data_IF_647271493398
#
_entry.id   IF_647271493398
#
_cell.length_a   1.000
_cell.length_b   1.000
_cell.length_c   1.000
_cell.angle_alpha   90.00
_cell.angle_beta   90.00
_cell.angle_gamma   90.00
#
_symmetry.space_group_name_H-M   'P 1'
#
loop_
_entity.id
_entity.type
_entity.pdbx_description
1 polymer ?
#
# COMPACT_ATOMS: atom_id res chain seq x y z
N UNK A 1 13.93 8.37 -25.97
CA UNK A 1 13.35 7.13 -25.33
C UNK A 1 13.62 5.96 -25.53
N UNK A 2 14.36 4.80 -24.59
CA UNK A 2 14.00 3.71 -24.73
C UNK A 2 13.32 2.92 -24.63
N UNK A 3 11.81 3.27 -25.75
CA UNK A 3 10.88 0.99 -25.87
C UNK A 3 12.19 0.19 -25.23
N UNK A 4 12.05 0.21 -24.22
CA UNK A 4 12.06 -1.74 -23.68
C UNK A 4 11.50 -2.53 -23.94
N UNK A 5 11.71 -3.20 -25.18
CA UNK A 5 11.20 -4.19 -25.85
C UNK A 5 10.43 -4.97 -24.31
N UNK A 6 9.34 -4.70 -24.19
CA UNK A 6 8.66 -6.21 -23.49
C UNK A 6 8.55 -7.20 -23.97
N UNK A 7 9.90 -8.34 -23.76
CA UNK A 7 10.17 -9.58 -24.74
C UNK A 7 8.60 -10.47 -23.98
N UNK A 8 7.96 -10.97 -25.19
CA UNK A 8 6.38 -11.64 -25.03
C UNK A 8 6.97 -13.13 -25.08
N UNK A 9 7.36 -13.27 -23.78
CA UNK A 9 7.06 -13.91 -22.63
C UNK A 9 5.72 -13.62 -22.53
N UNK A 10 4.49 -13.64 -22.86
CA UNK A 10 3.13 -13.24 -22.66
C UNK A 10 3.04 -13.59 -20.75
N UNK A 11 2.67 -12.48 -20.29
CA UNK A 11 1.99 -13.23 -18.83
C UNK A 11 0.49 -13.39 -18.76
N UNK A 12 0.52 -14.71 -18.60
CA UNK A 12 -0.43 -15.85 -18.81
C UNK A 12 -1.59 -15.37 -18.08
N UNK A 13 -1.29 -15.03 -17.08
CA UNK A 13 -2.10 -14.76 -15.54
C UNK A 13 -1.46 -13.23 -15.18
N UNK A 14 -1.86 -12.17 -14.64
CA UNK A 14 -1.35 -11.21 -14.59
C UNK A 14 -2.33 -10.66 -12.96
N UNK A 15 -2.29 -10.22 -11.68
CA UNK A 15 -3.16 -8.96 -10.82
C UNK A 15 -2.52 -7.79 -10.40
N UNK A 16 -2.71 -6.57 -10.15
CA UNK A 16 -2.54 -5.59 -9.71
C UNK A 16 -2.88 -5.24 -8.63
N UNK A 17 -2.03 -5.15 -7.35
CA UNK A 17 -2.34 -4.47 -6.35
C UNK A 17 -1.87 -3.04 -5.88
N UNK A 18 -3.00 -1.84 -5.43
CA UNK A 18 -2.49 -0.78 -5.61
C UNK A 18 -2.73 -0.42 -3.93
N UNK A 19 -2.19 -0.09 -3.37
CA UNK A 19 -1.82 0.21 -2.08
C UNK A 19 -1.13 1.62 -2.23
N UNK A 20 -1.74 2.84 -2.00
CA UNK A 20 -1.45 4.21 -2.01
C UNK A 20 -0.27 4.41 -2.12
N UNK A 21 1.24 4.61 -2.15
CA UNK A 21 2.24 4.83 -2.64
C UNK A 21 2.82 3.53 -2.90
N UNK A 22 2.95 2.19 -3.21
CA UNK A 22 3.06 1.23 -3.27
C UNK A 22 2.17 0.31 -4.36
N UNK A 23 2.89 -0.05 -5.33
CA UNK A 23 2.08 -0.96 -6.37
C UNK A 23 2.42 -2.98 -6.53
N UNK A 24 1.48 -3.32 -6.30
CA UNK A 24 2.29 -5.05 -6.43
C UNK A 24 1.42 -5.40 -7.58
N UNK A 25 2.63 -6.28 -8.26
CA UNK A 25 2.22 -6.93 -9.63
C UNK A 25 2.47 -8.33 -9.19
N UNK A 26 1.74 -9.25 -9.25
CA UNK A 26 1.45 -10.53 -9.67
C UNK A 26 1.07 -11.26 -10.89
N UNK A 27 2.25 -11.80 -11.53
CA UNK A 27 2.70 -11.93 -12.85
C UNK A 27 2.98 -13.40 -12.60
N UNK A 28 1.65 -14.37 -13.66
CA UNK A 28 2.25 -16.05 -14.13
C UNK A 28 3.27 -16.02 -15.52
N UNK A 29 3.78 -16.61 -15.32
CA UNK A 29 5.28 -16.79 -16.83
C UNK A 29 5.62 -17.83 -16.72
N UNK A 30 5.73 -18.70 -18.20
CA UNK A 30 6.45 -20.04 -18.23
C UNK A 30 7.37 -20.00 -18.34
N UNK A 31 8.37 -20.90 -18.44
CA UNK A 31 9.61 -20.96 -18.68
C UNK A 31 9.80 -21.55 -19.86
N UNK A 32 10.77 -21.74 -20.44
CA UNK A 32 11.67 -22.66 -21.73
C UNK A 32 10.95 -23.93 -21.60
N UNK A 33 11.01 -24.72 -20.47
CA UNK A 33 10.20 -26.24 -20.44
C UNK A 33 9.23 -26.25 -20.71
N UNK A 34 7.88 -25.38 -20.41
CA UNK A 34 6.73 -24.96 -20.38
C UNK A 34 6.24 -25.19 -18.79
N UNK A 35 6.74 -25.20 -18.30
CA UNK A 35 6.19 -25.03 -16.46
C UNK A 35 6.41 -23.84 -16.20
N UNK A 36 4.95 -23.49 -15.15
CA UNK A 36 5.22 -22.16 -14.97
C UNK A 36 5.68 -21.18 -12.85
N UNK A 37 6.22 -20.64 -13.59
CA UNK A 37 6.88 -19.85 -12.47
C UNK A 37 5.97 -18.33 -12.00
N UNK A 38 6.11 -18.37 -10.90
CA UNK A 38 5.05 -16.71 -10.25
C UNK A 38 6.71 -15.81 -9.98
N UNK A 39 6.38 -14.43 -10.73
CA UNK A 39 7.13 -13.27 -10.50
C UNK A 39 5.84 -12.10 -9.42
N UNK A 40 6.44 -12.01 -8.24
CA UNK A 40 6.09 -10.71 -7.34
C UNK A 40 6.78 -9.65 -7.35
N UNK A 41 6.39 -8.26 -8.20
CA UNK A 41 6.80 -7.28 -8.07
C UNK A 41 6.24 -6.15 -7.44
N UNK A 42 6.79 -5.63 -6.87
CA UNK A 42 6.66 -4.30 -5.56
C UNK A 42 7.07 -3.14 -6.24
N UNK A 43 6.34 -2.44 -7.06
CA UNK A 43 6.93 -0.84 -7.31
C UNK A 43 6.47 0.65 -6.08
N UNK A 44 7.68 0.66 -5.67
CA UNK A 44 7.27 1.81 -4.58
C UNK A 44 7.41 3.52 -5.22
N UNK A 45 6.67 4.48 -5.17
CA UNK A 45 7.01 5.88 -5.15
C UNK A 45 7.84 6.67 -4.23
N UNK A 46 8.54 7.20 -3.88
CA UNK A 46 9.08 7.67 -3.45
C UNK A 46 9.53 9.26 -4.04
N UNK A 47 9.11 10.20 -3.04
CA UNK A 47 9.52 11.70 -3.21
C UNK A 47 10.27 12.18 -2.75
N UNK A 48 10.87 13.46 -3.21
CA UNK A 48 11.97 13.65 -2.65
C UNK A 48 11.44 15.03 -1.98
N UNK A 49 12.31 15.99 -0.82
CA UNK A 49 12.19 16.99 -0.49
C UNK A 49 11.49 17.93 -1.55
N UNK A 50 12.13 18.30 -2.90
CA UNK A 50 12.33 19.17 -3.76
C UNK A 50 10.76 18.59 -4.67
N UNK A 51 9.93 17.86 -4.10
CA UNK A 51 9.26 17.60 -5.17
C UNK A 51 8.97 16.76 -5.87
N UNK A 52 10.43 16.21 -6.00
CA UNK A 52 10.80 15.07 -7.65
C UNK A 52 10.36 13.45 -7.03
N UNK A 53 10.00 13.25 -7.81
CA UNK A 53 9.84 11.28 -7.60
C UNK A 53 10.36 10.14 -8.25
N UNK A 54 10.81 9.36 -8.23
CA UNK A 54 11.07 8.02 -8.74
C UNK A 54 10.51 6.95 -8.31
N UNK A 55 10.54 6.05 -8.95
CA UNK A 55 9.76 4.26 -8.75
C UNK A 55 10.70 3.41 -8.16
N UNK A 56 11.05 2.94 -6.93
CA UNK A 56 12.15 2.06 -6.89
C UNK A 56 11.21 0.48 -6.82
N UNK A 57 11.75 -0.41 -8.02
CA UNK A 57 10.75 -1.61 -8.12
C UNK A 57 11.76 -2.98 -7.52
N UNK A 58 11.30 -3.39 -6.41
CA UNK A 58 11.50 -4.98 -5.77
C UNK A 58 11.18 -5.90 -6.71
N UNK A 59 11.34 -7.33 -6.89
CA UNK A 59 11.45 -8.07 -8.06
C UNK A 59 11.66 -9.39 -6.48
N UNK A 60 10.52 -10.18 -6.49
CA UNK A 60 11.00 -11.81 -6.38
C UNK A 60 10.55 -12.90 -7.10
N UNK A 61 11.35 -14.10 -7.64
CA UNK A 61 11.35 -14.43 -8.51
C UNK A 61 10.90 -16.05 -7.74
N UNK A 62 9.67 -17.42 -7.59
CA UNK A 62 9.63 -17.74 -6.97
C UNK A 62 9.25 -19.29 -8.19
N UNK A 63 9.63 -20.07 -7.75
CA UNK A 63 9.57 -21.37 -8.67
C UNK A 63 8.78 -22.07 -7.68
N UNK A 64 7.74 -23.28 -8.95
CA UNK A 64 7.29 -24.03 -8.40
C UNK A 64 7.23 -25.00 -7.44
N UNK A 65 8.49 -25.72 -7.11
CA UNK A 65 9.03 -26.56 -5.81
C UNK A 65 8.77 -25.64 -4.77
N UNK A 66 8.95 -24.20 -4.87
CA UNK A 66 9.26 -23.38 -3.24
C UNK A 66 7.28 -23.04 -2.92
N UNK A 67 6.35 -23.04 -3.88
CA UNK A 67 4.88 -22.55 -4.01
C UNK A 67 4.45 -23.11 -2.63
N UNK A 68 4.25 -24.24 -2.19
CA UNK A 68 4.13 -24.54 -0.76
C UNK A 68 3.82 -23.70 0.41
N UNK A 69 5.37 -24.14 0.54
CA UNK A 69 6.59 -23.52 1.60
C UNK A 69 6.32 -22.05 1.55
N UNK A 70 6.28 -21.51 0.70
CA UNK A 70 6.41 -19.75 0.71
C UNK A 70 4.85 -19.39 0.75
N UNK A 71 3.89 -20.06 0.34
CA UNK A 71 2.38 -20.15 0.34
C UNK A 71 2.21 -20.00 2.25
N UNK A 72 2.20 -21.35 2.48
CA UNK A 72 2.42 -21.93 3.95
C UNK A 72 3.11 -20.79 5.25
N UNK A 73 4.36 -20.51 4.72
CA UNK A 73 4.71 -19.06 5.58
C UNK A 73 3.98 -18.39 5.67
N UNK A 74 3.85 -17.65 4.12
CA UNK A 74 3.33 -16.24 4.26
C UNK A 74 2.07 -16.46 4.69
N UNK A 75 1.11 -16.93 4.69
CA UNK A 75 -0.51 -17.56 5.49
C UNK A 75 0.10 -17.35 6.95
N UNK A 76 1.14 -17.94 7.37
CA UNK A 76 1.34 -17.52 8.94
C UNK A 76 1.81 -16.68 9.10
N UNK A 77 2.69 -15.85 9.13
CA UNK A 77 3.48 -14.82 9.01
C UNK A 77 1.86 -13.79 9.01
N UNK A 78 1.28 -13.66 8.31
CA UNK A 78 0.51 -12.51 8.03
C UNK A 78 -0.48 -13.05 8.91
N UNK A 79 -1.14 -14.22 9.28
CA UNK A 79 -2.18 -14.45 10.32
C UNK A 79 -1.70 -14.09 11.40
N UNK A 80 -0.50 -14.06 11.87
CA UNK A 80 -0.01 -13.52 13.23
C UNK A 80 0.13 -12.67 13.69
N UNK A 81 0.32 -11.73 12.47
CA UNK A 81 0.27 -10.64 12.62
C UNK A 81 -1.03 -9.71 12.98
N UNK A 82 -2.33 -10.49 12.47
CA UNK A 82 -3.49 -9.97 12.39
C UNK A 82 -3.83 -10.48 13.95
N UNK A 83 -3.77 -11.21 14.27
CA UNK A 83 -4.14 -11.87 15.38
C UNK A 83 -3.38 -11.07 16.66
N UNK A 84 -2.21 -10.83 16.23
CA UNK A 84 -1.20 -9.95 17.53
C UNK A 84 -1.87 -8.32 17.44
N UNK A 85 -2.02 -7.76 16.27
CA UNK A 85 -2.13 -6.23 15.85
C UNK A 85 -3.57 -5.87 15.63
N UNK A 86 -4.20 -6.94 15.20
CA UNK A 86 -5.14 -6.96 14.21
C UNK A 86 -5.46 -6.41 12.83
N UNK A 87 -6.43 -5.79 12.00
CA UNK A 87 -6.43 -5.12 10.83
C UNK A 87 -5.78 -3.54 10.79
N UNK A 88 -6.04 -2.95 12.05
CA UNK A 88 -5.43 -1.69 11.88
C UNK A 88 -4.21 -1.08 11.48
N UNK A 89 -4.89 -0.03 10.50
CA UNK A 89 -3.02 0.42 10.32
C UNK A 89 -2.40 2.03 11.07
N UNK A 90 -1.95 1.16 11.95
CA UNK A 90 -1.62 2.71 13.36
C UNK A 90 -0.86 3.77 12.45
N UNK A 91 -0.67 3.97 10.94
CA UNK A 91 0.66 4.64 9.95
C UNK A 91 -0.17 5.88 9.58
N UNK A 92 -0.14 7.26 10.03
CA UNK A 92 -0.70 8.16 9.36
C UNK A 92 0.08 8.52 7.70
N UNK A 93 1.35 7.80 7.83
CA UNK A 93 2.41 7.83 6.83
C UNK A 93 1.76 7.14 5.33
N UNK A 94 0.74 6.37 5.90
CA UNK A 94 -0.10 5.37 4.44
C UNK A 94 -1.27 6.43 3.84
N UNK A 95 -1.59 7.13 4.99
CA UNK A 95 -2.96 7.94 4.31
C UNK A 95 -3.09 9.41 4.87
N UNK A 96 -2.02 10.37 3.84
CA UNK A 96 -2.35 11.52 3.33
C UNK A 96 -2.95 11.76 2.55
N UNK A 97 -2.37 11.35 0.86
CA UNK A 97 -2.82 11.20 -0.23
C UNK A 97 -4.15 10.21 -0.72
N UNK A 98 -5.28 10.14 0.14
CA UNK A 98 -6.27 9.48 -0.54
C UNK A 98 -7.06 10.25 -0.77
N UNK A 99 -6.77 10.41 -2.48
CA UNK A 99 -7.84 10.67 -3.17
C UNK A 99 -8.96 10.14 -3.53
N UNK A 100 -10.40 10.27 -2.84
CA UNK A 100 -11.65 9.77 -2.76
C UNK A 100 -12.42 9.87 -4.04
N UNK A 101 -12.10 8.44 -4.68
CA UNK A 101 -12.99 8.88 -6.24
C UNK A 101 -14.43 9.33 -6.32
N UNK A 102 -15.51 10.42 -5.78
CA UNK A 102 -16.78 10.64 -5.77
C UNK A 102 -17.57 10.29 -6.80
N UNK A 103 -17.79 8.96 -6.84
CA UNK A 103 -18.66 8.44 -7.69
C UNK A 103 -20.31 8.87 -6.32
N UNK A 104 -20.91 9.71 -6.50
CA UNK A 104 -22.49 10.36 -6.21
C UNK A 104 -22.96 10.79 -7.34
N UNK A 105 -23.64 9.32 -8.28
CA UNK A 105 -24.68 10.35 -8.96
C UNK A 105 -25.69 10.69 -8.08
N UNK A 106 -26.44 11.96 -8.12
CA UNK A 106 -27.50 12.42 -7.83
C UNK A 106 -28.65 12.28 -8.83
N UNK A 107 -30.09 12.68 -8.56
CA UNK A 107 -30.97 12.44 -7.13
C UNK A 107 -31.29 11.64 -6.63
N UNK A 108 -32.37 11.52 -5.81
CA UNK A 108 -33.38 12.28 -5.26
C UNK A 108 -33.71 12.00 -3.57
N UNK A 109 -34.28 13.06 -2.81
CA UNK A 109 -34.81 14.62 -2.63
C UNK A 109 -36.06 14.87 -2.46
N UNK A 110 -37.05 14.65 -0.90
CA UNK A 110 -38.03 14.94 -0.69
C UNK A 110 -37.14 14.63 1.01
N UNK A 111 -37.56 15.73 2.03
CA UNK A 111 -38.50 15.98 2.43
C UNK A 111 -38.84 15.15 3.63
N UNK A 112 -38.95 15.63 4.89
CA UNK A 112 -39.30 17.10 5.74
C UNK A 112 -37.80 17.62 6.47
N UNK A 113 -37.64 18.48 7.15
CA UNK A 113 -38.52 18.11 8.75
C UNK A 113 -37.35 19.18 9.99
N UNK A 114 -38.11 19.53 11.25
CA UNK A 114 -37.26 20.70 11.68
C UNK A 114 -37.79 20.15 13.18
N UNK A 115 -36.70 20.78 14.30
CA UNK A 115 -36.45 21.97 14.88
C UNK A 115 -35.79 21.77 16.02
N UNK A 116 -34.26 22.89 16.15
CA UNK A 116 -33.69 23.22 17.20
C UNK A 116 -32.93 22.50 18.41
N UNK A 117 -32.63 22.83 19.25
CA UNK A 117 -32.16 24.32 20.12
C UNK A 117 -30.66 24.97 20.00
N UNK A 118 -30.05 25.91 20.49
CA UNK A 118 -28.58 26.58 20.91
C UNK A 118 -27.88 25.74 22.00
N UNK A 119 -26.31 26.40 22.06
CA UNK A 119 -26.08 27.35 22.07
C UNK A 119 -24.41 27.45 22.09
N UNK A 120 -23.74 28.25 22.56
CA UNK A 120 -22.35 28.86 22.51
C UNK A 120 -21.52 28.33 23.08
N UNK A 121 -19.91 28.43 23.30
CA UNK A 121 -19.08 29.44 23.03
C UNK A 121 -17.76 29.05 22.45
N UNK A 122 -16.49 30.11 22.37
CA UNK A 122 -15.30 30.16 21.66
C UNK A 122 -14.16 29.49 22.77
N UNK A 123 -13.00 29.19 22.63
CA UNK A 123 -12.21 30.51 22.02
C UNK A 123 -10.38 29.33 21.30
N UNK A 124 -9.65 30.58 21.41
CA UNK A 124 -8.05 29.33 20.64
C UNK A 124 -7.56 29.23 22.25
N UNK A 125 -6.21 29.29 21.74
CA UNK A 125 -5.00 28.94 21.13
C UNK A 125 -3.61 27.98 21.16
N UNK A 126 -3.40 27.46 19.90
CA UNK A 126 -1.56 27.12 19.81
C UNK A 126 -0.83 26.50 21.37
N UNK A 127 0.35 26.12 20.77
CA UNK A 127 1.73 25.69 20.73
C UNK A 127 1.87 24.23 21.48
N UNK A 128 3.58 23.73 21.08
CA UNK A 128 4.47 23.56 21.32
C UNK A 128 4.27 22.56 22.60
N UNK A 129 5.10 21.23 22.49
CA UNK A 129 6.33 20.52 22.65
C UNK A 129 6.54 19.06 22.10
N UNK A 130 7.15 18.67 20.92
CA UNK A 130 7.35 17.58 20.99
C UNK A 130 9.03 17.09 21.61
N UNK A 131 8.96 16.38 22.46
CA UNK A 131 10.67 15.70 22.58
C UNK A 131 10.58 14.27 22.60
N UNK A 132 12.05 14.39 21.86
CA UNK A 132 12.67 13.38 20.62
C UNK A 132 12.88 11.85 21.51
N UNK A 133 12.29 11.06 21.49
CA UNK A 133 12.55 9.65 21.88
C UNK A 133 12.69 8.59 21.08
N UNK A 134 14.35 8.69 20.41
CA UNK A 134 15.15 7.57 20.17
C UNK A 134 16.35 7.95 19.74
N UNK A 135 17.57 8.53 20.58
CA UNK A 135 19.44 8.27 20.30
C UNK A 135 19.36 7.19 20.86
N UNK A 136 20.05 6.34 19.98
CA UNK A 136 20.78 5.09 20.52
C UNK A 136 22.26 4.98 19.47
N UNK A 137 23.24 5.48 20.34
CA UNK A 137 24.61 4.98 19.68
C UNK A 137 24.25 3.29 19.62
N UNK A 138 24.85 3.11 18.24
CA UNK A 138 25.20 1.67 18.12
C UNK A 138 26.78 1.52 17.66
N UNK A 139 27.91 1.21 19.14
CA UNK A 139 29.17 1.25 18.98
C UNK A 139 29.89 0.17 19.88
N UNK A 140 28.81 -1.11 19.75
CA UNK A 140 29.09 -1.82 21.02
C UNK A 140 28.23 -3.35 20.99
N UNK A 141 27.93 -3.58 18.97
CA UNK A 141 28.18 -4.99 19.00
C UNK A 141 29.20 -5.94 17.43
#
# INVERSE_FOLDING_TARGET
MEERKYNDAEDIYSKILRAGRRTYFFDVRSTKAGDYYLTISESKKFTNEDGSFYFKKHKIYLYKEDFQGFNDLVKEMTQYIIDEKGLEVISERHQKDYVKEDHHSKPEETEETEEKEETEETEETKSSSEENFTDVDFDDI
#
